data_IF_151722978622
#
_entry.id   IF_151722978622
#
_cell.length_a   1.000
_cell.length_b   1.000
_cell.length_c   1.000
_cell.angle_alpha   90.00
_cell.angle_beta   90.00
_cell.angle_gamma   90.00
#
_symmetry.space_group_name_H-M   'P 1'
#
loop_
_entity.id
_entity.type
_entity.pdbx_description
1 polymer ?
#
# COMPACT_ATOMS: atom_id res chain seq x y z
N UNK A 1 -5.90 -18.11 24.02
CA UNK A 1 -7.08 -16.61 24.50
C UNK A 1 -5.28 -15.93 24.54
N UNK A 2 -5.31 -14.94 23.18
CA UNK A 2 -6.18 -15.35 22.02
C UNK A 2 -5.36 -14.63 20.78
N UNK A 3 -4.40 -15.95 20.09
CA UNK A 3 -3.51 -15.70 18.70
C UNK A 3 -4.43 -15.05 17.26
N UNK A 4 -5.88 -14.29 18.01
CA UNK A 4 -6.59 -14.30 16.68
C UNK A 4 -6.90 -12.64 16.03
N UNK A 5 -6.26 -12.35 16.52
CA UNK A 5 -6.93 -10.11 16.00
C UNK A 5 -5.70 -9.95 15.44
N UNK A 6 -4.86 -10.12 14.48
CA UNK A 6 -3.66 -9.84 13.26
C UNK A 6 -3.55 -9.85 12.35
N UNK A 7 -5.09 -10.06 12.03
CA UNK A 7 -4.99 -10.47 10.54
C UNK A 7 -5.90 -9.12 9.86
N UNK A 8 -4.58 -7.96 9.50
CA UNK A 8 -5.30 -6.97 8.88
C UNK A 8 -5.87 -7.31 7.37
N UNK A 9 -7.12 -6.50 7.24
CA UNK A 9 -7.35 -6.44 5.78
C UNK A 9 -6.54 -6.78 4.95
N UNK A 10 -5.62 -6.60 4.86
CA UNK A 10 -4.35 -6.74 3.97
C UNK A 10 -3.64 -7.94 3.69
N UNK A 11 -4.04 -8.99 4.67
CA UNK A 11 -3.49 -9.86 4.82
C UNK A 11 -4.39 -11.13 3.94
N UNK A 12 -5.67 -10.70 4.59
CA UNK A 12 -6.51 -11.63 3.79
C UNK A 12 -6.68 -11.49 2.21
N UNK A 13 -6.67 -10.15 1.89
CA UNK A 13 -6.46 -9.84 0.44
C UNK A 13 -5.43 -10.22 -0.38
N UNK A 14 -3.89 -10.56 0.38
CA UNK A 14 -2.85 -10.64 -0.03
C UNK A 14 -2.86 -12.86 -0.06
N UNK A 15 -3.79 -12.79 0.62
CA UNK A 15 -3.24 -14.46 0.92
C UNK A 15 -3.90 -15.16 -0.27
N UNK A 16 -5.62 -14.21 -0.34
CA UNK A 16 -6.58 -14.46 -1.32
C UNK A 16 -5.94 -14.36 -2.80
N UNK A 17 -4.92 -13.29 -3.13
CA UNK A 17 -4.49 -13.07 -3.96
C UNK A 17 -3.50 -13.97 -4.47
N UNK A 18 -2.19 -14.69 -4.04
CA UNK A 18 -1.55 -15.78 -4.14
C UNK A 18 -2.19 -17.13 -3.88
N UNK A 19 -3.43 -17.24 -3.18
CA UNK A 19 -4.04 -18.44 -3.63
C UNK A 19 -4.63 -18.80 -5.14
N UNK A 20 -5.42 -17.61 -5.46
CA UNK A 20 -5.59 -17.50 -7.15
C UNK A 20 -4.65 -17.68 -7.49
N UNK A 21 -3.47 -17.13 -7.46
CA UNK A 21 -2.06 -16.77 -8.84
C UNK A 21 -1.63 -18.83 -8.12
N UNK A 22 -1.38 -19.39 -7.68
CA UNK A 22 -1.35 -20.76 -7.72
C UNK A 22 -1.99 -21.52 -8.04
N UNK A 23 -3.39 -20.99 -8.31
CA UNK A 23 -4.32 -21.77 -9.19
C UNK A 23 -4.48 -21.79 -10.37
N UNK A 24 -4.12 -20.60 -10.80
CA UNK A 24 -3.72 -20.76 -11.91
C UNK A 24 -2.19 -20.86 -12.65
N UNK A 25 -1.30 -20.98 -12.08
CA UNK A 25 -0.26 -21.48 -11.97
C UNK A 25 -0.54 -22.95 -12.33
N UNK A 26 -1.46 -23.75 -10.99
CA UNK A 26 -1.07 -25.54 -11.28
C UNK A 26 -2.65 -25.81 -12.43
N UNK A 27 -3.43 -24.87 -13.01
CA UNK A 27 -3.93 -24.98 -14.11
C UNK A 27 -3.42 -25.34 -15.23
N UNK A 28 -2.40 -23.88 -15.72
CA UNK A 28 -1.36 -24.14 -16.99
C UNK A 28 -0.21 -25.18 -16.75
N UNK A 29 0.03 -25.11 -15.51
CA UNK A 29 1.23 -26.74 -15.37
C UNK A 29 0.13 -27.99 -15.80
N UNK A 30 -0.98 -28.15 -15.30
CA UNK A 30 -1.68 -29.28 -16.01
C UNK A 30 -2.60 -29.12 -17.25
N UNK A 31 -2.34 -28.16 -18.37
CA UNK A 31 -2.74 -27.77 -19.78
C UNK A 31 -1.42 -28.11 -20.36
N UNK A 32 -0.48 -27.75 -20.23
CA UNK A 32 0.74 -27.94 -20.39
C UNK A 32 1.14 -29.84 -20.60
N UNK A 33 0.83 -30.35 -19.10
CA UNK A 33 0.99 -31.88 -19.18
C UNK A 33 0.27 -32.60 -19.78
N UNK A 34 -0.87 -32.32 -20.27
CA UNK A 34 -2.32 -32.60 -21.18
C UNK A 34 -2.04 -33.07 -22.69
N UNK A 35 -1.57 -31.54 -23.18
CA UNK A 35 -0.68 -31.24 -24.46
C UNK A 35 0.91 -31.92 -24.34
N UNK A 36 1.29 -32.17 -23.40
CA UNK A 36 2.88 -33.13 -23.57
C UNK A 36 2.25 -34.65 -23.82
N UNK A 37 1.06 -35.54 -23.22
CA UNK A 37 0.54 -36.79 -23.42
C UNK A 37 0.00 -36.83 -24.52
N UNK A 38 -0.08 -35.66 -25.82
CA UNK A 38 -0.63 -36.17 -27.14
C UNK A 38 0.25 -36.64 -27.89
N UNK A 39 0.31 -37.98 -28.12
CA UNK A 39 1.24 -38.76 -28.77
C UNK A 39 0.81 -38.78 -30.36
N UNK A 40 0.38 -37.72 -30.68
CA UNK A 40 -0.50 -37.84 -32.02
C UNK A 40 0.56 -36.84 -32.94
N UNK A 41 1.77 -37.32 -33.58
CA UNK A 41 2.96 -36.38 -34.42
C UNK A 41 2.12 -35.68 -35.45
N UNK A 42 0.93 -35.69 -35.58
CA UNK A 42 0.25 -34.59 -36.83
C UNK A 42 -1.01 -34.32 -36.14
N UNK A 43 -0.90 -33.65 -35.12
CA UNK A 43 -1.55 -32.91 -34.27
C UNK A 43 -0.61 -31.44 -34.54
N UNK A 44 -0.40 -30.94 -35.58
CA UNK A 44 0.18 -29.41 -35.93
C UNK A 44 -0.80 -28.13 -35.77
N UNK A 45 -2.15 -28.64 -35.26
CA UNK A 45 -2.94 -27.49 -35.06
C UNK A 45 -2.88 -27.06 -33.21
N UNK A 46 -3.17 -28.11 -32.49
CA UNK A 46 -2.48 -28.20 -30.96
C UNK A 46 -1.24 -27.16 -30.72
N UNK A 47 -0.23 -27.65 -31.42
CA UNK A 47 0.80 -26.60 -31.64
C UNK A 47 0.83 -25.44 -31.63
N UNK A 48 0.56 -24.98 -32.61
CA UNK A 48 0.07 -23.96 -33.44
C UNK A 48 -1.26 -22.92 -32.56
N UNK A 49 -1.59 -23.41 -31.65
CA UNK A 49 -3.08 -23.05 -31.15
C UNK A 49 -1.98 -22.13 -29.45
N UNK A 50 -1.41 -23.53 -29.30
CA UNK A 50 -0.28 -23.25 -28.11
C UNK A 50 0.54 -22.17 -28.30
N UNK A 51 1.39 -22.32 -28.98
CA UNK A 51 2.23 -21.16 -29.80
C UNK A 51 1.73 -19.75 -29.92
N UNK A 52 0.34 -19.66 -30.42
CA UNK A 52 -0.32 -18.52 -30.58
C UNK A 52 -0.73 -18.13 -29.07
N UNK A 53 -1.01 -18.85 -28.11
CA UNK A 53 -1.56 -18.71 -26.91
C UNK A 53 -0.28 -18.23 -25.90
N UNK A 54 0.69 -18.96 -26.34
CA UNK A 54 2.08 -18.51 -25.35
C UNK A 54 2.83 -16.56 -26.21
N UNK A 55 2.60 -16.98 -27.98
CA UNK A 55 2.49 -15.38 -28.12
C UNK A 55 1.94 -14.36 -27.63
N UNK A 56 0.78 -14.91 -27.89
CA UNK A 56 -0.29 -13.91 -26.79
C UNK A 56 0.18 -13.50 -25.75
N UNK A 57 0.45 -14.45 -24.90
CA UNK A 57 0.36 -14.00 -23.49
C UNK A 57 1.88 -13.12 -23.36
N UNK A 58 3.13 -13.27 -24.09
CA UNK A 58 4.31 -12.67 -24.59
C UNK A 58 3.93 -11.30 -24.98
N UNK A 59 2.67 -10.84 -26.10
CA UNK A 59 2.66 -9.60 -26.09
C UNK A 59 2.12 -8.96 -25.06
N UNK A 60 0.69 -9.63 -24.61
CA UNK A 60 0.12 -8.98 -23.57
C UNK A 60 1.40 -8.68 -22.16
N UNK A 61 2.10 -9.31 -21.63
CA UNK A 61 3.05 -8.73 -20.53
C UNK A 61 3.90 -8.50 -21.35
N UNK A 62 4.52 -7.47 -22.50
CA UNK A 62 5.06 -6.70 -23.04
C UNK A 62 4.57 -5.72 -22.86
N UNK A 63 3.41 -5.65 -23.46
CA UNK A 63 2.13 -4.24 -23.39
C UNK A 63 2.02 -3.83 -22.06
N UNK A 64 1.66 -5.11 -20.82
CA UNK A 64 1.12 -4.67 -19.53
C UNK A 64 2.90 -3.93 -19.08
N UNK A 65 4.11 -4.20 -19.71
CA UNK A 65 5.56 -3.71 -19.54
C UNK A 65 5.83 -2.51 -19.46
N UNK A 66 5.82 -2.11 -21.07
CA UNK A 66 5.50 -0.82 -21.86
C UNK A 66 4.66 0.34 -20.79
N UNK A 67 3.42 -0.53 -20.21
CA UNK A 67 2.70 0.90 -19.71
C UNK A 67 3.01 0.99 -18.64
N UNK A 68 3.46 0.01 -17.92
CA UNK A 68 4.46 0.03 -16.55
C UNK A 68 5.28 1.14 -16.52
N UNK A 69 6.15 1.12 -18.36
CA UNK A 69 7.18 1.81 -18.21
C UNK A 69 6.91 3.43 -18.87
N UNK A 70 5.54 3.71 -19.20
CA UNK A 70 4.80 4.83 -19.65
C UNK A 70 4.06 5.24 -18.83
N UNK A 71 3.87 5.22 -17.68
CA UNK A 71 2.72 5.85 -16.80
C UNK A 71 2.18 7.21 -17.22
N UNK A 72 1.04 7.26 -17.61
CA UNK A 72 -0.20 8.30 -18.23
C UNK A 72 0.10 9.12 -16.82
N UNK A 73 0.66 10.87 -17.36
CA UNK A 73 1.40 11.33 -16.26
C UNK A 73 -0.27 11.51 -15.30
N UNK A 74 0.15 11.05 -13.90
CA UNK A 74 -0.75 10.53 -12.94
C UNK A 74 -0.78 12.05 -12.37
N UNK A 75 -2.74 12.59 -13.41
CA UNK A 75 -3.32 13.60 -12.93
C UNK A 75 -2.74 14.09 -10.91
N UNK A 76 -1.82 15.43 -11.22
CA UNK A 76 -1.34 15.50 -9.85
C UNK A 76 -2.47 15.35 -8.74
N UNK A 77 -2.23 14.17 -7.86
CA UNK A 77 -3.00 14.25 -6.30
C UNK A 77 -3.48 15.32 -6.06
N UNK A 78 -4.91 15.51 -5.57
CA UNK A 78 -5.45 16.91 -4.79
C UNK A 78 -4.24 16.70 -3.77
N UNK A 79 -3.35 17.65 -4.01
CA UNK A 79 -2.18 17.79 -2.91
C UNK A 79 -3.37 18.58 -2.07
N UNK A 80 -3.70 18.24 -0.69
CA UNK A 80 -3.95 18.61 0.78
C UNK A 80 -2.93 19.24 1.24
N UNK A 81 -3.16 20.88 1.34
CA UNK A 81 -2.03 21.23 1.67
C UNK A 81 -1.94 21.46 3.34
N UNK A 82 -0.71 21.40 3.81
CA UNK A 82 -0.75 21.52 5.32
C UNK A 82 -1.93 21.88 6.31
N UNK A 83 -2.44 23.33 5.25
CA UNK A 83 -2.74 24.39 6.32
C UNK A 83 -4.22 23.51 5.96
N UNK A 84 -4.78 23.31 4.75
CA UNK A 84 -5.88 22.11 4.71
C UNK A 84 -6.23 20.87 5.96
N UNK A 85 -4.96 20.74 5.70
CA UNK A 85 -5.31 19.37 7.00
C UNK A 85 -5.16 19.84 8.42
N UNK A 86 -4.74 20.88 8.77
CA UNK A 86 -4.67 21.98 9.97
C UNK A 86 -6.37 21.20 10.52
N UNK A 87 -6.98 22.03 9.73
CA UNK A 87 -8.06 22.76 9.42
C UNK A 87 -8.97 21.72 9.20
N UNK A 88 -9.09 20.76 8.59
CA UNK A 88 -9.99 19.38 8.55
C UNK A 88 -9.88 18.65 9.66
N UNK A 89 -8.60 18.30 10.12
CA UNK A 89 -8.27 17.21 11.30
C UNK A 89 -7.95 17.88 12.46
N UNK A 90 -7.43 18.82 13.35
CA UNK A 90 -7.25 20.03 13.84
C UNK A 90 -6.04 18.74 15.12
N UNK A 91 -4.77 18.62 14.82
CA UNK A 91 -4.07 18.19 15.67
C UNK A 91 -3.90 18.80 16.94
N UNK A 92 -3.83 17.92 18.18
CA UNK A 92 -4.09 18.01 19.50
C UNK A 92 -2.60 18.91 19.92
N UNK A 93 -2.59 19.18 21.06
CA UNK A 93 -1.18 19.66 21.75
C UNK A 93 -0.63 18.25 22.23
N UNK A 94 0.61 18.19 22.28
CA UNK A 94 1.24 17.24 22.98
C UNK A 94 1.50 17.55 24.59
N UNK A 95 0.76 17.48 25.01
CA UNK A 95 1.04 17.62 27.07
C UNK A 95 1.45 16.99 27.77
N UNK A 96 2.23 16.16 27.04
CA UNK A 96 3.34 15.48 27.96
C UNK A 96 4.61 16.25 27.70
N UNK A 97 4.43 16.86 26.28
CA UNK A 97 6.31 17.79 25.83
C UNK A 97 5.82 19.07 25.00
N UNK A 98 5.19 20.00 26.49
CA UNK A 98 5.06 21.69 25.87
C UNK A 98 5.51 21.90 25.31
N UNK A 99 7.03 21.79 24.77
CA UNK A 99 7.97 21.76 23.57
C UNK A 99 8.37 21.17 22.49
N UNK A 100 7.48 20.18 22.70
CA UNK A 100 7.65 19.34 21.26
C UNK A 100 7.71 20.21 19.99
N UNK A 101 8.24 19.57 19.35
CA UNK A 101 8.58 20.14 17.39
C UNK A 101 6.70 20.91 17.21
N UNK A 102 6.83 21.06 15.81
CA UNK A 102 5.30 21.83 15.28
C UNK A 102 4.76 22.52 16.30
N UNK A 103 5.23 23.72 17.00
CA UNK A 103 4.35 24.40 17.90
C UNK A 103 3.93 23.35 18.96
N UNK A 104 4.25 22.10 19.23
CA UNK A 104 4.03 21.24 20.64
C UNK A 104 2.77 20.56 20.00
N UNK A 105 3.21 20.34 19.14
CA UNK A 105 1.73 19.35 18.38
C UNK A 105 2.51 17.81 17.80
N UNK A 106 4.02 17.74 17.86
CA UNK A 106 4.17 16.08 17.60
C UNK A 106 4.61 15.29 18.87
N UNK A 107 4.06 13.89 18.53
CA UNK A 107 4.67 13.37 19.54
C UNK A 107 5.80 12.33 19.30
N UNK A 108 6.89 11.78 20.19
CA UNK A 108 7.47 11.28 19.75
C UNK A 108 7.35 9.52 19.48
N UNK A 109 8.42 8.82 18.62
CA UNK A 109 8.30 7.66 18.35
C UNK A 109 8.61 6.51 19.64
N UNK A 110 9.07 6.89 20.43
CA UNK A 110 8.86 6.26 21.71
C UNK A 110 8.91 6.47 23.16
N UNK A 111 8.73 5.76 24.22
CA UNK A 111 8.46 6.52 25.60
C UNK A 111 7.00 6.54 26.10
N UNK A 112 6.77 7.16 26.98
CA UNK A 112 5.63 7.62 27.16
C UNK A 112 4.03 8.62 26.31
N UNK A 113 5.02 9.37 24.98
CA UNK A 113 4.24 9.97 24.29
C UNK A 113 4.10 8.65 22.96
N UNK A 114 4.75 7.73 22.35
CA UNK A 114 4.36 6.78 21.93
C UNK A 114 3.19 5.69 22.62
N UNK A 115 2.97 5.63 23.83
CA UNK A 115 1.90 5.05 24.41
C UNK A 115 0.47 5.63 24.58
N UNK A 116 1.01 7.15 24.48
CA UNK A 116 -0.26 8.13 23.80
C UNK A 116 -0.93 7.93 22.72
N UNK A 117 0.15 7.56 21.77
CA UNK A 117 -0.05 7.75 20.30
C UNK A 117 -1.01 6.34 20.09
N UNK A 118 -0.46 4.92 20.61
CA UNK A 118 -0.98 3.61 21.05
C UNK A 118 -2.64 3.44 21.60
N UNK A 119 -2.80 4.24 22.46
CA UNK A 119 -3.87 4.87 23.18
C UNK A 119 -5.22 5.49 22.05
N UNK A 120 -4.40 6.00 21.40
CA UNK A 120 -5.42 6.98 20.23
C UNK A 120 -6.02 6.37 19.51
N UNK A 121 -7.33 6.42 18.81
CA UNK A 121 -7.92 6.28 17.27
C UNK A 121 -6.79 5.82 16.28
N UNK A 122 -6.57 5.21 15.62
CA UNK A 122 -5.76 5.00 14.44
C UNK A 122 -6.00 5.97 13.57
N UNK A 123 -7.38 5.69 13.41
CA UNK A 123 -8.07 6.96 12.04
C UNK A 123 -7.56 8.87 12.70
N UNK A 124 -7.24 8.90 13.75
CA UNK A 124 -6.63 9.96 14.42
C UNK A 124 -5.04 9.76 14.61
N UNK A 125 -4.79 9.30 14.09
CA UNK A 125 -3.24 8.97 13.99
C UNK A 125 -2.22 9.62 12.65
N UNK A 126 -1.27 10.23 12.61
CA UNK A 126 -0.89 10.48 11.24
C UNK A 126 0.72 10.59 11.88
N UNK A 127 1.55 10.10 10.56
CA UNK A 127 2.93 9.83 11.07
C UNK A 127 3.91 10.60 9.63
N UNK A 128 4.29 11.86 10.88
CA UNK A 128 5.55 12.21 10.02
C UNK A 128 6.69 11.47 9.24
N UNK A 129 7.00 11.97 8.60
CA UNK A 129 8.13 11.07 7.57
C UNK A 129 9.38 12.11 6.53
N UNK A 130 10.59 11.30 6.74
CA UNK A 130 11.26 12.06 5.84
C UNK A 130 11.23 11.15 5.08
N UNK A 131 11.33 12.42 3.37
CA UNK A 131 10.92 11.35 1.95
C UNK A 131 12.39 12.29 1.32
N UNK A 132 12.41 12.13 0.62
CA UNK A 132 13.33 12.49 -0.67
C UNK A 132 13.25 13.91 -0.67
N UNK A 133 14.90 14.23 -1.20
CA UNK A 133 15.03 15.96 -1.02
C UNK A 133 14.92 16.85 0.17
N UNK A 134 14.92 16.37 1.56
CA UNK A 134 14.43 16.85 2.83
C UNK A 134 13.23 16.68 2.78
N UNK A 135 12.45 16.53 2.03
CA UNK A 135 10.69 16.62 2.30
C UNK A 135 10.21 16.20 3.03
N UNK A 136 9.36 16.76 3.87
CA UNK A 136 8.27 15.83 4.26
C UNK A 136 7.23 16.16 4.65
N UNK A 137 6.94 14.73 4.64
CA UNK A 137 4.88 14.12 4.75
C UNK A 137 4.48 13.73 5.65
N UNK A 138 3.17 14.42 5.92
CA UNK A 138 2.71 13.54 6.51
C UNK A 138 1.39 12.43 6.24
N UNK A 139 1.74 11.30 6.56
CA UNK A 139 0.81 9.79 5.94
C UNK A 139 -0.15 9.62 7.45
N UNK A 140 -1.55 9.74 6.60
CA UNK A 140 -2.45 8.60 7.26
C UNK A 140 -1.96 7.77 8.48
N UNK A 141 -2.52 7.37 9.34
CA UNK A 141 -2.26 6.05 10.24
C UNK A 141 -0.88 6.17 10.86
N UNK A 142 -0.70 4.77 11.98
CA UNK A 142 0.76 4.68 12.11
C UNK A 142 1.96 3.70 11.11
N UNK A 143 2.97 4.49 10.84
CA UNK A 143 3.83 3.96 9.96
C UNK A 143 5.09 3.40 11.04
N UNK A 144 5.71 2.99 10.81
CA UNK A 144 7.22 2.58 11.26
C UNK A 144 8.39 2.68 10.61
N UNK A 145 8.36 2.86 9.45
CA UNK A 145 9.69 3.19 8.38
C UNK A 145 9.93 4.93 8.32
N UNK A 146 10.86 5.38 8.30
CA UNK A 146 11.63 6.59 7.96
C UNK A 146 10.31 7.45 8.97
N UNK A 147 9.68 7.24 9.65
CA UNK A 147 9.28 8.19 10.82
C UNK A 147 10.29 8.99 11.51
N UNK A 148 10.00 10.57 11.74
CA UNK A 148 10.13 11.30 12.63
C UNK A 148 9.65 11.35 13.91
N UNK A 149 7.56 10.64 13.99
CA UNK A 149 6.89 11.34 14.76
C UNK A 149 5.59 10.88 14.77
N UNK A 150 5.06 11.23 15.54
CA UNK A 150 2.97 11.67 15.38
C UNK A 150 2.50 12.45 15.56
N UNK A 151 1.35 12.48 15.05
CA UNK A 151 0.38 13.70 15.52
C UNK A 151 -0.90 12.77 15.69
N UNK A 152 -1.49 13.68 16.74
CA UNK A 152 -2.97 12.78 16.97
C UNK A 152 -3.92 13.91 16.84
N UNK A 153 -5.31 13.55 15.90
CA UNK A 153 -6.45 14.29 15.55
C UNK A 153 -7.26 14.10 16.37
N UNK A 154 -8.36 15.61 16.24
CA UNK A 154 -9.51 15.59 16.93
C UNK A 154 -10.34 14.56 15.98
N UNK A 155 -10.30 14.62 14.76
CA UNK A 155 -11.45 14.00 13.86
C UNK A 155 -10.68 13.15 12.72
N UNK A 156 -11.11 11.88 12.92
CA UNK A 156 -10.38 10.82 12.05
C UNK A 156 -10.36 11.26 10.42
N UNK A 157 -9.39 10.51 9.99
CA UNK A 157 -9.41 10.21 8.60
C UNK A 157 -10.29 8.99 8.17
N UNK A 158 -11.02 8.94 6.81
CA UNK A 158 -12.21 8.47 6.66
C UNK A 158 -11.79 6.65 6.67
N UNK A 159 -10.18 6.11 6.83
CA UNK A 159 -9.79 4.55 6.85
C UNK A 159 -10.17 4.03 5.35
N UNK A 160 -10.41 4.63 4.39
CA UNK A 160 -10.27 3.98 3.05
C UNK A 160 -9.29 4.26 2.60
N UNK A 161 -8.53 5.82 2.40
CA UNK A 161 -7.95 5.97 1.37
C UNK A 161 -6.35 5.87 2.16
N UNK A 162 -5.36 5.64 1.80
CA UNK A 162 -4.04 6.61 2.65
C UNK A 162 -3.36 8.09 2.29
N UNK A 163 -3.58 8.88 2.99
CA UNK A 163 -3.73 10.40 2.69
C UNK A 163 -2.64 10.66 3.12
N UNK A 164 -1.45 11.20 2.22
CA UNK A 164 -0.62 12.40 2.15
C UNK A 164 -0.60 13.70 1.75
N UNK A 165 0.09 13.67 2.55
CA UNK A 165 0.39 15.71 2.74
C UNK A 165 1.47 16.16 2.56
N UNK A 166 2.17 16.89 1.80
CA UNK A 166 3.09 17.11 1.90
C UNK A 166 3.67 18.87 2.93
N UNK A 167 4.36 18.94 3.64
CA UNK A 167 4.92 20.46 4.30
C UNK A 167 5.47 21.18 3.77
N UNK A 168 5.10 22.25 3.17
CA UNK A 168 6.08 23.69 2.59
C UNK A 168 6.61 24.12 3.46
#
# INVERSE_FOLDING_TARGET
MDDFIMITLTDIHMQRLHAEAARIAEDADRRLAAAEDSDDPDDWDAWKEADGIATGFKLALQELAREASNPEPTPPAPTVSHDDWRDAYRPIRNTLRPAAPFDGLMFETFGPELDAVAAADPACVWTIVDGEDDSLWLLSGCHFVNRLGYFITERPWNGIDQLEVRLD
#
